data_IF_539240124925
#
_entry.id   IF_539240124925
#
_cell.length_a   1.000
_cell.length_b   1.000
_cell.length_c   1.000
_cell.angle_alpha   90.00
_cell.angle_beta   90.00
_cell.angle_gamma   90.00
#
_symmetry.space_group_name_H-M   'P 1'
#
loop_
_entity.id
_entity.type
_entity.pdbx_description
1 polymer ?
#
# COMPACT_ATOMS: atom_id res chain seq x y z
N UNK A 1 -16.26 -16.65 37.58
CA UNK A 1 -15.08 -16.97 36.69
C UNK A 1 -15.59 -17.75 35.12
N UNK A 2 -15.86 -16.93 34.23
CA UNK A 2 -16.90 -17.45 32.86
C UNK A 2 -15.84 -18.12 32.12
N UNK A 3 -15.35 -19.46 31.88
CA UNK A 3 -14.46 -20.49 30.94
C UNK A 3 -14.57 -20.32 29.66
N UNK A 4 -14.09 -19.22 29.38
CA UNK A 4 -14.66 -18.92 27.76
C UNK A 4 -14.14 -20.24 26.84
N UNK A 5 -15.08 -20.78 26.10
CA UNK A 5 -14.02 -22.02 25.28
C UNK A 5 -13.21 -22.24 24.15
N UNK A 6 -11.97 -22.72 24.80
CA UNK A 6 -11.06 -22.43 23.54
C UNK A 6 -11.23 -23.65 22.12
N UNK A 7 -10.87 -23.55 20.97
CA UNK A 7 -10.32 -24.57 20.64
C UNK A 7 -9.41 -24.86 19.51
N UNK A 8 -8.96 -26.04 19.10
CA UNK A 8 -8.15 -26.29 18.73
C UNK A 8 -8.25 -27.24 17.46
N UNK A 9 -7.96 -26.68 16.62
CA UNK A 9 -8.20 -27.73 15.19
C UNK A 9 -6.62 -28.41 14.96
N UNK A 10 -6.82 -30.03 14.58
CA UNK A 10 -6.08 -30.35 13.66
C UNK A 10 -6.10 -30.76 12.35
N UNK A 11 -5.35 -30.06 11.58
CA UNK A 11 -5.08 -30.06 9.95
C UNK A 11 -4.05 -31.04 9.94
N UNK A 12 -4.51 -32.37 9.54
CA UNK A 12 -3.87 -33.84 9.23
C UNK A 12 -3.94 -34.13 7.63
N UNK A 13 -2.83 -33.79 6.96
CA UNK A 13 -2.75 -33.83 5.43
C UNK A 13 -1.64 -35.11 5.10
N UNK A 14 -1.73 -35.61 3.95
CA UNK A 14 -0.80 -36.57 3.63
C UNK A 14 -0.48 -36.59 2.31
N UNK A 15 0.83 -36.70 2.05
CA UNK A 15 1.56 -36.88 0.80
C UNK A 15 2.32 -37.57 0.16
N UNK A 16 2.06 -38.25 -0.80
CA UNK A 16 3.01 -38.64 -1.57
C UNK A 16 4.34 -38.31 -2.27
N UNK A 17 3.60 -37.22 -3.00
CA UNK A 17 4.40 -36.75 -3.85
C UNK A 17 5.46 -35.03 -3.46
N UNK A 18 6.91 -34.94 -3.48
CA UNK A 18 7.20 -33.67 -3.00
C UNK A 18 6.48 -32.37 -3.64
N UNK A 19 6.77 -31.27 -2.42
CA UNK A 19 5.97 -29.79 -2.86
C UNK A 19 6.89 -28.91 -2.69
N UNK A 20 7.27 -27.84 -3.63
CA UNK A 20 8.09 -26.79 -3.55
C UNK A 20 7.18 -25.76 -2.49
N UNK A 21 6.69 -25.52 -2.79
CA UNK A 21 5.42 -24.85 -2.06
C UNK A 21 4.40 -25.30 -0.82
N UNK A 22 4.86 -26.69 -0.40
CA UNK A 22 4.04 -27.00 0.23
C UNK A 22 3.81 -26.26 1.55
N UNK A 23 4.91 -25.71 2.42
CA UNK A 23 5.02 -24.66 3.28
C UNK A 23 3.64 -23.39 3.18
N UNK A 24 3.38 -23.11 1.88
CA UNK A 24 2.38 -21.98 1.74
C UNK A 24 1.76 -22.55 1.64
N UNK A 25 0.99 -23.96 0.66
CA UNK A 25 0.16 -24.16 0.67
C UNK A 25 -0.63 -24.83 2.06
N UNK A 26 -0.17 -25.50 2.95
CA UNK A 26 0.13 -25.37 4.45
C UNK A 26 -0.80 -24.38 5.29
N UNK A 27 0.01 -23.42 5.05
CA UNK A 27 -0.06 -22.13 5.48
C UNK A 27 -2.04 -21.07 5.20
N UNK A 28 -2.27 -21.53 3.58
CA UNK A 28 -3.29 -21.37 3.46
C UNK A 28 -4.49 -22.07 4.05
N UNK A 29 -4.45 -23.75 4.04
CA UNK A 29 -5.41 -23.97 4.82
C UNK A 29 -5.68 -23.68 5.94
N UNK A 30 -4.42 -23.20 6.62
CA UNK A 30 -4.39 -22.90 8.50
C UNK A 30 -5.17 -21.57 8.22
N UNK A 31 -5.14 -20.20 7.47
CA UNK A 31 -5.71 -19.51 7.30
C UNK A 31 -6.94 -19.81 6.93
N UNK A 32 -7.79 -20.43 5.81
CA UNK A 32 -8.58 -21.05 5.74
C UNK A 32 -9.56 -21.62 6.89
N UNK A 33 -9.06 -22.26 7.59
CA UNK A 33 -9.84 -22.90 8.86
C UNK A 33 -9.61 -21.63 9.85
N UNK A 34 -8.94 -20.97 9.79
CA UNK A 34 -9.47 -19.71 11.09
C UNK A 34 -10.32 -18.51 10.29
N UNK A 35 -10.39 -18.31 8.88
CA UNK A 35 -11.47 -17.50 8.24
C UNK A 35 -13.18 -18.46 8.61
N UNK A 36 -12.99 -19.78 8.27
CA UNK A 36 -14.16 -20.54 8.27
C UNK A 36 -14.55 -20.59 9.91
N UNK A 37 -13.87 -20.87 11.18
CA UNK A 37 -13.71 -20.28 12.21
C UNK A 37 -14.68 -18.85 12.96
N UNK A 38 -14.41 -18.08 12.28
CA UNK A 38 -15.30 -16.61 12.27
C UNK A 38 -16.11 -16.51 11.91
N UNK A 39 -16.28 -17.16 10.11
CA UNK A 39 -17.63 -17.06 9.57
C UNK A 39 -18.68 -18.19 10.29
N UNK A 40 -18.63 -18.76 11.46
CA UNK A 40 -18.98 -19.38 11.96
C UNK A 40 -19.77 -18.31 13.36
N UNK A 41 -19.00 -17.59 13.73
CA UNK A 41 -19.65 -16.71 14.62
C UNK A 41 -18.89 -16.47 15.92
N UNK A 42 -17.71 -17.28 15.52
CA UNK A 42 -16.92 -17.54 16.95
C UNK A 42 -16.12 -15.87 16.93
N UNK A 43 -15.60 -15.33 17.87
CA UNK A 43 -15.61 -14.08 18.15
C UNK A 43 -13.54 -13.87 18.23
N UNK A 44 -13.06 -15.14 18.09
CA UNK A 44 -11.58 -15.10 17.69
C UNK A 44 -11.05 -16.08 17.29
N UNK A 45 -9.69 -16.41 17.04
CA UNK A 45 -9.32 -17.45 16.08
C UNK A 45 -9.17 -18.71 16.86
N UNK A 46 -9.24 -19.72 16.37
CA UNK A 46 -8.36 -20.76 16.86
C UNK A 46 -7.39 -21.06 16.87
N UNK A 47 -6.63 -22.09 17.60
CA UNK A 47 -5.45 -22.53 17.64
C UNK A 47 -5.72 -23.68 16.03
N UNK A 48 -4.56 -23.71 15.62
CA UNK A 48 -4.65 -24.70 14.32
C UNK A 48 -3.35 -25.05 14.20
N UNK A 49 -3.26 -26.49 14.56
CA UNK A 49 -2.04 -27.50 14.21
C UNK A 49 -2.15 -27.99 12.71
N UNK A 50 -1.21 -27.97 11.97
CA UNK A 50 -1.05 -28.59 10.77
C UNK A 50 0.14 -29.73 11.11
N UNK A 51 -0.58 -31.02 10.46
CA UNK A 51 0.30 -32.35 10.59
C UNK A 51 0.53 -32.54 9.04
N UNK A 52 1.42 -32.95 8.50
CA UNK A 52 1.75 -33.57 7.02
C UNK A 52 2.56 -35.08 7.37
N UNK A 53 1.87 -35.98 7.07
CA UNK A 53 2.63 -37.03 6.76
C UNK A 53 3.06 -37.34 5.63
N UNK A 54 4.43 -37.33 5.30
CA UNK A 54 4.93 -36.93 3.79
C UNK A 54 5.35 -39.15 3.91
N UNK A 55 5.10 -39.77 2.65
CA UNK A 55 5.25 -40.75 2.42
C UNK A 55 6.36 -41.17 1.32
N UNK A 56 6.33 -39.83 0.57
CA UNK A 56 6.84 -40.38 -0.97
C UNK A 56 8.02 -40.97 -0.91
N UNK A 57 8.82 -41.47 -2.32
CA UNK A 57 9.69 -41.91 -2.59
C UNK A 57 11.11 -40.32 -2.45
N UNK A 58 10.99 -39.94 -2.86
CA UNK A 58 12.14 -39.13 -2.53
C UNK A 58 12.30 -38.69 -0.54
N UNK A 59 12.93 -39.31 -0.25
CA UNK A 59 13.40 -39.32 1.04
C UNK A 59 15.26 -39.10 1.62
N UNK A 60 15.25 -38.07 2.42
CA UNK A 60 14.38 -37.07 3.09
C UNK A 60 13.49 -36.12 1.88
N UNK A 61 12.41 -35.72 2.99
CA UNK A 61 11.81 -34.87 2.15
C UNK A 61 12.57 -33.72 1.91
N UNK A 62 12.50 -33.43 0.21
CA UNK A 62 13.62 -32.57 -0.35
C UNK A 62 13.39 -30.89 0.22
N UNK A 63 12.23 -30.59 0.27
CA UNK A 63 11.79 -29.27 0.32
C UNK A 63 11.82 -28.45 2.38
N UNK A 64 12.12 -27.19 2.39
CA UNK A 64 12.07 -26.48 3.63
C UNK A 64 10.05 -26.71 4.02
N UNK A 65 10.15 -26.88 4.91
CA UNK A 65 8.51 -26.70 5.96
C UNK A 65 8.34 -25.05 6.29
N UNK A 66 9.30 -24.30 6.23
CA UNK A 66 9.55 -22.93 6.33
C UNK A 66 8.85 -22.21 5.70
N UNK A 67 7.70 -21.01 6.16
CA UNK A 67 7.03 -20.29 5.02
C UNK A 67 8.08 -19.47 4.63
N UNK A 68 9.22 -19.21 4.87
CA UNK A 68 10.53 -18.23 4.38
C UNK A 68 10.97 -18.49 3.25
N UNK A 69 11.44 -19.96 3.17
CA UNK A 69 12.15 -20.55 1.52
C UNK A 69 11.38 -20.08 0.68
N UNK A 70 9.78 -20.21 1.08
CA UNK A 70 9.19 -20.00 -0.64
C UNK A 70 9.37 -18.12 -1.06
N UNK A 71 9.64 -17.08 -0.15
CA UNK A 71 10.54 -16.03 -0.94
C UNK A 71 11.77 -16.06 -1.87
N UNK A 72 12.02 -15.43 -2.22
CA UNK A 72 13.27 -15.15 -3.31
C UNK A 72 14.30 -14.54 -2.52
N UNK A 73 14.02 -14.05 -0.64
CA UNK A 73 14.79 -13.62 0.40
C UNK A 73 14.17 -13.58 1.35
N UNK A 74 14.40 -14.97 1.73
CA UNK A 74 14.24 -15.68 2.77
C UNK A 74 14.02 -14.76 3.92
N UNK A 75 15.38 -13.79 4.16
CA UNK A 75 15.96 -12.89 5.79
C UNK A 75 14.97 -11.45 4.95
N UNK A 76 14.38 -10.87 3.81
CA UNK A 76 13.63 -10.15 4.06
C UNK A 76 12.56 -10.37 4.23
N UNK A 77 11.77 -11.76 3.85
CA UNK A 77 10.70 -12.15 3.91
C UNK A 77 9.95 -12.79 6.03
N UNK A 78 11.26 -12.96 6.36
CA UNK A 78 11.44 -13.24 7.90
C UNK A 78 10.62 -11.76 8.95
N UNK A 79 11.26 -10.87 7.91
CA UNK A 79 11.38 -9.31 8.78
C UNK A 79 10.43 -8.88 8.31
N UNK A 80 9.85 -9.03 6.90
CA UNK A 80 8.30 -8.19 6.67
C UNK A 80 6.74 -9.02 6.02
N UNK A 81 7.33 -10.24 5.53
CA UNK A 81 5.93 -10.35 4.48
C UNK A 81 4.89 -10.84 6.15
N UNK A 82 5.11 -11.86 6.93
CA UNK A 82 4.19 -11.87 7.78
C UNK A 82 4.11 -11.25 9.11
N UNK A 83 4.44 -9.61 8.78
CA UNK A 83 5.30 -9.16 10.82
C UNK A 83 3.86 -8.55 11.01
N UNK A 84 3.68 -7.53 12.04
CA UNK A 84 2.97 -7.00 12.27
C UNK A 84 2.84 -5.57 11.29
N UNK A 85 1.96 -5.61 10.80
CA UNK A 85 1.39 -4.21 9.63
C UNK A 85 1.90 -3.03 10.22
N UNK A 86 2.24 -2.10 9.46
CA UNK A 86 2.56 -0.81 9.62
C UNK A 86 1.45 0.09 9.25
N UNK A 87 0.78 0.60 10.53
CA UNK A 87 -0.65 1.38 10.33
C UNK A 87 -0.29 3.05 10.73
N UNK A 88 -0.67 3.07 9.24
CA UNK A 88 -0.34 4.70 8.95
C UNK A 88 -1.14 5.65 9.15
N UNK A 89 -1.55 6.32 10.77
CA UNK A 89 -3.12 6.72 11.20
C UNK A 89 -2.92 8.21 11.15
N UNK A 90 -3.55 8.69 9.37
CA UNK A 90 -3.84 10.10 8.92
C UNK A 90 -4.39 10.78 10.19
N UNK A 91 -5.55 10.48 10.95
CA UNK A 91 -6.38 10.96 11.47
C UNK A 91 -5.34 11.76 12.86
N UNK A 92 -4.47 11.17 12.71
CA UNK A 92 -3.85 11.72 14.89
C UNK A 92 -2.23 12.23 13.69
N UNK A 93 -1.83 11.79 12.62
CA UNK A 93 -0.38 12.31 12.06
C UNK A 93 -0.37 14.18 11.76
N UNK A 94 0.23 14.79 11.90
CA UNK A 94 0.44 16.07 11.53
C UNK A 94 0.41 16.28 9.88
N UNK A 95 0.24 17.61 9.68
CA UNK A 95 0.69 17.72 8.19
C UNK A 95 1.93 18.20 8.08
N UNK A 96 2.44 18.57 8.84
CA UNK A 96 4.35 18.79 9.19
C UNK A 96 5.16 17.03 8.94
N UNK A 97 4.76 16.35 9.69
CA UNK A 97 4.71 14.75 8.94
C UNK A 97 4.71 14.39 7.92
N UNK A 98 3.67 14.36 7.55
CA UNK A 98 2.97 14.07 6.41
C UNK A 98 3.38 14.33 4.98
N UNK A 99 4.46 16.06 5.17
CA UNK A 99 5.26 16.72 4.57
C UNK A 99 6.47 16.11 4.33
N UNK A 100 7.16 14.99 4.69
CA UNK A 100 8.33 14.26 4.86
C UNK A 100 8.06 13.38 4.08
N UNK A 101 6.74 12.33 3.99
CA UNK A 101 6.72 11.25 3.15
C UNK A 101 6.97 11.20 1.70
N UNK A 102 7.76 11.93 1.28
CA UNK A 102 8.07 12.03 -0.33
C UNK A 102 7.15 11.78 -1.31
N UNK A 103 6.89 10.71 -2.19
CA UNK A 103 5.84 10.49 -2.94
C UNK A 103 4.97 10.52 -2.12
N UNK A 104 4.66 9.76 -0.95
CA UNK A 104 3.30 9.24 -1.02
C UNK A 104 1.78 10.56 -0.34
N UNK A 105 2.96 11.60 0.29
CA UNK A 105 2.61 13.37 0.30
C UNK A 105 1.55 13.37 -0.37
N UNK A 106 1.49 13.06 -1.32
CA UNK A 106 -0.04 13.47 -2.09
C UNK A 106 -0.97 13.04 -1.49
N UNK A 107 -0.79 11.45 -1.72
CA UNK A 107 -2.18 10.19 -1.40
C UNK A 107 -3.12 10.73 0.20
N UNK A 108 -1.79 11.02 1.20
CA UNK A 108 -1.84 10.99 2.30
C UNK A 108 -2.37 12.28 2.93
N UNK A 109 -2.17 13.24 2.06
CA UNK A 109 -2.62 14.29 2.19
C UNK A 109 -4.72 14.57 1.90
N UNK A 110 -4.54 14.31 0.76
CA UNK A 110 -6.20 13.48 0.58
C UNK A 110 -6.80 12.42 0.89
N UNK A 111 -6.07 11.90 1.65
CA UNK A 111 -6.88 10.93 2.39
C UNK A 111 -7.42 11.22 3.61
N UNK A 112 -6.41 12.23 4.15
CA UNK A 112 -6.88 13.12 5.57
C UNK A 112 -7.79 14.17 5.76
N UNK A 113 -7.86 14.72 4.33
CA UNK A 113 -8.75 15.85 3.88
C UNK A 113 -9.97 15.59 3.77
N UNK A 114 -9.89 14.16 3.25
CA UNK A 114 -11.60 13.58 2.42
C UNK A 114 -12.67 14.12 2.85
N UNK A 115 -12.41 14.29 4.48
CA UNK A 115 -14.21 14.84 5.15
C UNK A 115 -14.29 16.17 5.06
N UNK A 116 -13.64 16.67 4.46
CA UNK A 116 -13.50 18.39 4.20
C UNK A 116 -14.44 19.35 3.33
N UNK A 117 -15.22 18.64 3.08
CA UNK A 117 -15.74 19.16 2.03
C UNK A 117 -15.22 19.62 0.54
N UNK A 118 -14.33 19.84 0.76
CA UNK A 118 -13.42 20.57 -0.15
C UNK A 118 -12.74 20.19 -1.37
N UNK A 119 -12.73 20.79 -2.66
CA UNK A 119 -12.31 19.81 -3.66
C UNK A 119 -11.00 19.16 -3.19
N UNK A 120 -10.55 17.94 -4.75
CA UNK A 120 -9.29 17.53 -4.67
C UNK A 120 -8.13 19.07 -5.18
N UNK A 121 -9.00 19.88 -6.24
CA UNK A 121 -8.25 20.87 -6.86
C UNK A 121 -7.68 22.08 -5.93
N UNK A 122 -8.83 22.11 -5.23
CA UNK A 122 -8.53 23.15 -3.65
C UNK A 122 -7.10 22.85 -2.94
N UNK A 123 -7.10 21.50 -2.68
CA UNK A 123 -5.71 20.80 -2.18
C UNK A 123 -4.50 20.74 -2.66
N UNK A 124 -4.77 20.68 -4.19
CA UNK A 124 -3.47 20.36 -5.03
C UNK A 124 -3.51 21.88 -4.91
N UNK A 125 -3.72 23.20 -5.16
CA UNK A 125 -3.86 24.09 -5.12
C UNK A 125 -3.43 25.09 -4.19
N UNK A 126 -3.64 24.40 -2.68
CA UNK A 126 -2.70 24.57 -1.66
C UNK A 126 -1.25 24.21 -1.60
N UNK A 127 -1.26 22.81 -1.70
CA UNK A 127 0.56 21.93 -1.54
C UNK A 127 1.01 22.79 -2.75
N UNK A 128 0.39 23.11 -3.82
CA UNK A 128 1.18 23.93 -4.95
C UNK A 128 1.99 24.81 -4.30
N UNK A 129 1.11 25.76 -3.91
CA UNK A 129 1.29 27.13 -3.22
C UNK A 129 2.41 27.23 -2.12
N UNK A 130 2.16 26.16 -1.04
CA UNK A 130 3.06 26.35 -0.08
C UNK A 130 4.56 25.32 -0.83
N UNK A 131 4.52 25.03 -1.79
CA UNK A 131 5.43 24.81 -2.53
C UNK A 131 6.33 22.86 -2.26
N UNK A 132 4.88 22.00 -1.92
CA UNK A 132 4.84 21.19 -1.53
C UNK A 132 5.40 20.00 -2.65
N UNK A 133 4.82 20.31 -3.21
CA UNK A 133 4.70 19.36 -4.56
C UNK A 133 5.82 19.44 -6.02
N UNK A 134 6.40 20.68 -5.42
CA UNK A 134 7.79 20.58 -6.24
C UNK A 134 8.84 19.12 -6.66
N UNK A 135 8.79 18.52 -5.29
CA UNK A 135 9.90 17.49 -5.45
C UNK A 135 9.06 16.48 -6.06
N UNK A 136 7.65 16.08 -5.90
CA UNK A 136 7.20 15.06 -6.06
C UNK A 136 7.14 15.11 -7.71
N UNK A 137 6.81 16.48 -8.52
CA UNK A 137 6.87 16.93 -10.20
C UNK A 137 8.15 16.41 -10.39
N UNK A 138 9.30 16.92 -9.47
CA UNK A 138 11.02 16.27 -10.22
C UNK A 138 11.36 15.23 -10.54
N UNK A 139 10.93 14.18 -9.17
CA UNK A 139 11.52 12.83 -8.96
C UNK A 139 10.45 12.11 -9.64
N UNK A 140 8.85 12.20 -9.81
CA UNK A 140 7.71 11.31 -10.12
C UNK A 140 7.75 11.80 -11.92
N UNK A 141 7.28 13.27 -11.76
CA UNK A 141 6.29 13.86 -13.23
C UNK A 141 5.17 13.92 -12.85
N UNK A 142 4.60 16.10 -13.47
CA UNK A 142 3.48 15.86 -13.44
C UNK A 142 2.28 15.15 -13.18
N UNK A 143 2.74 13.90 -13.93
CA UNK A 143 1.48 13.43 -14.71
C UNK A 143 0.97 12.33 -13.46
N UNK A 144 1.81 12.26 -11.93
CA UNK A 144 1.56 11.55 -11.02
C UNK A 144 0.40 12.54 -10.06
N UNK A 145 0.15 13.53 -10.62
CA UNK A 145 -0.46 14.74 -9.62
C UNK A 145 -1.88 14.34 -10.42
N UNK A 146 -1.88 14.48 -11.75
CA UNK A 146 -2.96 14.47 -12.54
C UNK A 146 -3.63 13.02 -12.38
N UNK A 147 -2.99 12.27 -11.82
CA UNK A 147 -3.42 10.76 -11.98
C UNK A 147 -3.80 10.73 -10.73
N UNK A 148 -3.70 10.95 -9.50
CA UNK A 148 -3.99 11.30 -8.14
C UNK A 148 -5.63 12.15 -8.17
N UNK A 149 -5.51 12.98 -8.71
CA UNK A 149 -6.47 14.14 -8.77
C UNK A 149 -7.63 13.38 -9.57
N UNK A 150 -7.35 12.78 -10.49
CA UNK A 150 -8.47 11.90 -11.10
C UNK A 150 -9.04 10.48 -10.37
N UNK A 151 -8.22 10.15 -9.66
CA UNK A 151 -8.39 8.81 -8.81
C UNK A 151 -9.28 9.58 -7.58
N UNK A 152 -8.74 10.95 -7.09
CA UNK A 152 -9.84 11.36 -5.90
C UNK A 152 -11.49 11.72 -6.69
N UNK A 153 -11.25 12.49 -8.03
CA UNK A 153 -12.47 12.84 -8.58
C UNK A 153 -13.60 11.54 -9.22
N UNK A 154 -12.63 10.49 -9.62
CA UNK A 154 -13.57 8.54 -9.87
C UNK A 154 -13.85 8.41 -8.75
N UNK A 155 -12.97 7.90 -7.53
CA UNK A 155 -13.01 6.72 -6.71
C UNK A 155 -14.31 7.38 -5.52
N UNK A 156 -14.55 8.59 -5.00
CA UNK A 156 -14.88 9.02 -3.95
C UNK A 156 -16.31 9.47 -4.31
N UNK A 157 -16.97 9.00 -5.18
CA UNK A 157 -18.60 8.87 -5.22
C UNK A 157 -19.04 10.48 -5.86
N UNK A 158 -18.41 11.29 -5.64
CA UNK A 158 -18.51 12.75 -6.15
C UNK A 158 -18.40 12.14 -7.99
N UNK A 159 -19.48 12.51 -8.51
CA UNK A 159 -19.50 12.60 -10.55
C UNK A 159 -17.64 13.51 -10.65
N UNK A 160 -16.94 13.27 -11.48
CA UNK A 160 -16.19 14.04 -11.66
C UNK A 160 -16.65 15.33 -12.22
N UNK A 161 -16.20 16.92 -11.17
CA UNK A 161 -17.01 17.91 -11.99
C UNK A 161 -15.62 18.26 -13.06
N UNK A 162 -15.84 17.98 -14.26
CA UNK A 162 -15.06 18.60 -15.47
C UNK A 162 -14.88 19.91 -15.27
N UNK A 163 -15.52 20.71 -14.67
CA UNK A 163 -15.16 22.42 -14.26
C UNK A 163 -14.08 22.00 -13.71
N UNK A 164 -13.65 21.02 -12.26
CA UNK A 164 -12.73 21.15 -11.72
C UNK A 164 -11.43 20.77 -12.36
N UNK A 165 -11.80 19.53 -13.40
CA UNK A 165 -10.07 18.95 -13.97
C UNK A 165 -10.08 20.62 -14.87
N UNK A 166 -10.69 21.08 -15.38
CA UNK A 166 -10.32 22.82 -16.39
C UNK A 166 -9.73 23.22 -15.47
N UNK A 167 -10.32 23.50 -14.23
CA UNK A 167 -9.57 24.14 -13.34
C UNK A 167 -8.15 23.75 -13.12
N UNK A 168 -8.03 22.86 -12.72
CA UNK A 168 -6.42 21.82 -12.34
C UNK A 168 -5.70 22.39 -13.61
N UNK A 169 -6.35 22.00 -14.60
CA UNK A 169 -5.36 22.22 -15.78
C UNK A 169 -5.06 23.96 -15.80
N UNK A 170 -6.40 24.88 -15.68
CA UNK A 170 -5.70 26.27 -15.79
C UNK A 170 -4.88 26.65 -14.61
N UNK A 171 -5.03 25.94 -13.89
CA UNK A 171 -3.52 26.40 -12.25
C UNK A 171 -2.53 25.40 -13.34
N UNK A 172 -2.46 24.55 -13.65
CA UNK A 172 -1.23 24.21 -14.13
C UNK A 172 -0.63 25.45 -15.46
N UNK A 173 -1.39 25.63 -16.10
CA UNK A 173 -0.90 27.05 -17.33
C UNK A 173 -0.55 28.10 -16.55
N UNK A 174 -1.12 28.25 -15.32
CA UNK A 174 -0.47 29.65 -14.79
C UNK A 174 0.70 29.63 -13.56
N UNK A 175 0.86 28.17 -13.18
CA UNK A 175 1.98 27.92 -12.37
C UNK A 175 3.21 27.39 -13.35
N UNK A 176 2.93 27.97 -14.62
CA UNK A 176 3.96 27.15 -15.34
C UNK A 176 4.42 27.91 -16.49
N UNK A 177 3.96 28.98 -17.08
CA UNK A 177 3.51 30.08 -17.52
C UNK A 177 4.88 31.19 -17.27
N UNK A 178 4.50 31.62 -15.82
CA UNK A 178 5.42 32.09 -15.11
C UNK A 178 7.30 31.75 -14.73
N UNK A 179 7.14 30.62 -14.89
CA UNK A 179 8.89 29.58 -14.72
C UNK A 179 9.30 29.67 -16.18
N UNK A 180 8.70 30.02 -17.29
CA UNK A 180 9.89 30.37 -18.42
C UNK A 180 10.14 31.37 -18.68
N UNK A 181 10.22 32.44 -17.89
CA UNK A 181 10.58 34.09 -18.24
C UNK A 181 11.92 33.54 -17.26
N UNK A 182 12.53 32.88 -16.69
CA UNK A 182 13.88 32.69 -16.06
C UNK A 182 15.55 32.01 -16.68
N UNK A 183 14.97 31.74 -17.26
CA UNK A 183 16.25 30.85 -17.87
C UNK A 183 16.81 31.05 -19.30
N UNK A 184 16.79 31.61 -20.08
CA UNK A 184 16.99 32.09 -21.05
C UNK A 184 18.19 32.94 -21.11
N UNK A 185 18.89 33.94 -20.06
CA UNK A 185 19.79 34.28 -20.01
C UNK A 185 21.10 34.46 -19.61
N UNK A 186 21.44 32.81 -19.12
CA UNK A 186 22.42 32.49 -18.72
C UNK A 186 23.01 31.77 -20.06
N UNK A 187 22.84 32.06 -20.98
CA UNK A 187 23.19 31.33 -22.43
C UNK A 187 23.95 32.38 -23.41
N UNK A 188 24.25 33.47 -22.60
CA UNK A 188 24.78 34.88 -23.75
C UNK A 188 25.97 35.43 -23.23
N UNK A 189 26.62 34.85 -22.11
CA UNK A 189 27.82 35.57 -21.85
C UNK A 189 29.44 34.63 -21.79
N UNK A 190 28.92 33.49 -22.28
CA UNK A 190 30.32 32.94 -22.04
C UNK A 190 30.90 32.48 -23.87
N UNK A 191 30.80 33.51 -24.33
CA UNK A 191 30.91 33.32 -25.77
C UNK A 191 31.75 34.92 -26.25
N UNK A 192 33.01 34.75 -25.43
CA UNK A 192 33.76 35.93 -26.45
C UNK A 192 35.25 35.49 -26.12
#
# INVERSE_FOLDING_TARGET
>A
MYHQPGYLYLSAEHQSTPDEMMAFRILEYVVNIMASHLRQGHPKLPMVLPLVLYHGNSSPYPYSNEIWACFENPELAKKWALSTFQLIDLTVQSNEEIYKHGCALGMEYFFKHQRSKKSAVFWVEKLLMEGKLTRIREEIGFKYIIDLVKYNLYSCGNKADPEELEKLLSLWKRVYSTNRGGNDDIRRTTRS
#
